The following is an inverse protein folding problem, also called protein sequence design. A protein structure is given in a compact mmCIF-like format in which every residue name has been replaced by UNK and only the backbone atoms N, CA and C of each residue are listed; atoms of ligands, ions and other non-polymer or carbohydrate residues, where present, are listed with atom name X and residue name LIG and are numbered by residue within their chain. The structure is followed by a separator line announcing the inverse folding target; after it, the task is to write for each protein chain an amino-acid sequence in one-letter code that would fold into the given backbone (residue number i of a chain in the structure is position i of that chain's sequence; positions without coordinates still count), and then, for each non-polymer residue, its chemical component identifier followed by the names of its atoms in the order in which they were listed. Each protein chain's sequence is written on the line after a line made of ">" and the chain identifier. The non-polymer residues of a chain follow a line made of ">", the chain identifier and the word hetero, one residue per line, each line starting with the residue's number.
data_IF_517581201930
#
_entry.id   IF_517581201930
#
_cell.length_a   1.000
_cell.length_b   1.000
_cell.length_c   1.000
_cell.angle_alpha   90.00
_cell.angle_beta   90.00
_cell.angle_gamma   90.00
#
_symmetry.space_group_name_H-M   'P 1'
#
loop_
_entity.id
_entity.type
_entity.pdbx_description
1 polymer ?
#
# COMPACT_ATOMS: atom_id res chain seq x y z
N UNK A 1 -21.85 -10.05 -7.58
CA UNK A 1 -20.59 -9.05 -7.86
C UNK A 1 -20.72 -8.64 -8.73
N UNK A 2 -20.36 -7.23 -8.55
CA UNK A 2 -20.39 -5.79 -9.86
C UNK A 2 -19.01 -5.49 -10.76
N UNK A 3 -17.90 -6.51 -10.71
CA UNK A 3 -16.76 -6.71 -11.58
C UNK A 3 -16.52 -7.86 -12.01
N UNK A 4 -17.12 -9.17 -11.75
CA UNK A 4 -17.00 -10.11 -12.38
C UNK A 4 -15.32 -10.36 -11.43
N UNK A 5 -15.10 -10.59 -10.48
CA UNK A 5 -14.55 -11.12 -9.77
C UNK A 5 -14.89 -11.12 -8.13
N UNK A 6 -13.90 -11.36 -6.91
CA UNK A 6 -14.15 -12.00 -5.93
C UNK A 6 -13.66 -11.71 -5.04
N UNK A 7 -14.21 -11.72 -3.32
CA UNK A 7 -14.05 -11.08 -2.38
C UNK A 7 -13.59 -12.00 -1.15
N UNK A 8 -12.56 -12.07 -0.76
CA UNK A 8 -12.27 -13.12 0.31
C UNK A 8 -11.88 -12.58 1.49
N UNK A 9 -12.11 -13.00 2.93
CA UNK A 9 -12.08 -12.34 4.26
C UNK A 9 -11.07 -13.74 4.86
N UNK A 10 -10.10 -13.65 5.25
CA UNK A 10 -9.96 -14.99 6.21
C UNK A 10 -9.50 -13.98 7.75
N UNK A 11 -9.57 -15.07 8.27
CA UNK A 11 -8.75 -14.26 9.77
C UNK A 11 -7.83 -15.17 10.37
N UNK A 12 -7.07 -15.19 11.17
CA UNK A 12 -6.03 -16.15 12.42
C UNK A 12 -6.38 -15.21 13.69
N UNK A 13 -6.92 -15.72 14.77
CA UNK A 13 -7.03 -15.65 16.08
C UNK A 13 -5.38 -15.74 16.91
N UNK A 14 -5.10 -14.56 17.65
CA UNK A 14 -3.72 -14.35 18.30
C UNK A 14 -3.55 -16.00 19.24
N UNK A 15 -4.52 -16.23 19.79
CA UNK A 15 -3.91 -17.73 20.71
C UNK A 15 -3.80 -18.77 19.62
N UNK A 16 -4.16 -18.92 18.24
CA UNK A 16 -3.72 -20.10 17.37
C UNK A 16 -2.59 -19.88 16.78
N UNK A 17 -2.29 -18.24 16.77
CA UNK A 17 -1.38 -18.20 15.59
C UNK A 17 0.07 -16.62 16.23
N UNK A 18 0.46 -16.92 17.60
CA UNK A 18 1.06 -15.58 18.24
C UNK A 18 1.84 -14.70 17.21
N UNK A 19 2.55 -15.08 16.64
CA UNK A 19 3.35 -14.38 15.71
C UNK A 19 2.69 -13.80 14.00
N UNK A 20 1.56 -14.71 14.07
CA UNK A 20 0.99 -14.47 12.20
C UNK A 20 -0.25 -14.47 12.52
N UNK A 21 -1.20 -14.10 13.49
CA UNK A 21 -2.85 -13.59 13.73
C UNK A 21 -2.60 -12.25 12.82
N UNK A 22 -3.86 -12.18 12.49
CA UNK A 22 -4.33 -11.19 11.78
C UNK A 22 -5.85 -10.99 10.71
N UNK A 23 -6.36 -10.45 10.13
CA UNK A 23 -7.21 -10.64 8.58
C UNK A 23 -6.86 -10.01 7.15
N UNK A 24 -6.36 -10.79 6.86
CA UNK A 24 -6.40 -10.63 5.13
C UNK A 24 -7.59 -10.58 4.57
N UNK A 25 -7.61 -9.70 3.75
CA UNK A 25 -8.79 -9.27 2.97
C UNK A 25 -8.16 -9.18 1.14
N UNK A 26 -9.08 -9.56 0.49
CA UNK A 26 -8.57 -10.03 -0.98
C UNK A 26 -9.60 -9.79 -1.87
N UNK A 27 -9.71 -8.74 -2.26
CA UNK A 27 -10.48 -8.50 -3.51
C UNK A 27 -9.62 -8.49 -4.93
N UNK A 28 -10.82 -9.27 -5.88
CA UNK A 28 -10.01 -9.85 -7.20
C UNK A 28 -10.90 -9.36 -7.77
N UNK A 29 -10.58 -8.61 -9.37
CA UNK A 29 -11.41 -7.83 -10.47
C UNK A 29 -10.62 -8.13 -11.88
N UNK A 30 -11.61 -8.35 -12.18
CA UNK A 30 -11.85 -8.67 -13.89
C UNK A 30 -11.45 -7.19 -14.87
N UNK A 31 -10.35 -7.02 -15.07
CA UNK A 31 -9.88 -5.77 -15.83
C UNK A 31 -10.52 -5.74 -17.35
N UNK A 32 -11.32 -7.30 -17.81
CA UNK A 32 -12.14 -6.64 -19.15
C UNK A 32 -13.38 -6.06 -19.01
N UNK A 33 -14.05 -6.44 -17.40
CA UNK A 33 -15.33 -6.39 -17.37
C UNK A 33 -15.45 -4.69 -17.65
N UNK A 34 -17.12 -4.25 -17.94
CA UNK A 34 -17.23 -2.66 -18.08
C UNK A 34 -17.30 -1.98 -17.22
N UNK A 35 -17.42 -2.80 -16.00
CA UNK A 35 -17.36 -1.95 -14.52
C UNK A 35 -16.30 -1.72 -13.92
N UNK A 36 -15.08 -2.08 -14.68
CA UNK A 36 -13.49 -2.02 -14.45
C UNK A 36 -13.63 -0.18 -13.81
N UNK A 37 -13.35 -0.15 -12.37
CA UNK A 37 -12.98 1.40 -11.99
C UNK A 37 -11.58 0.70 -11.87
N UNK A 38 -10.59 1.98 -12.72
CA UNK A 38 -9.28 2.09 -12.44
C UNK A 38 -8.89 2.48 -10.72
N UNK A 39 -7.83 1.99 -10.98
CA UNK A 39 -7.01 1.84 -9.33
C UNK A 39 -7.34 3.42 -8.24
N UNK A 40 -7.18 4.12 -8.79
CA UNK A 40 -7.31 5.75 -8.23
C UNK A 40 -6.44 5.92 -8.06
N UNK A 41 -5.93 7.20 -7.33
CA UNK A 41 -5.17 7.66 -6.21
C UNK A 41 -4.52 6.76 -5.06
N UNK A 42 -3.71 6.03 -5.21
CA UNK A 42 -3.05 4.86 -4.71
C UNK A 42 -2.31 5.60 -3.69
N UNK A 43 -1.59 6.67 -4.34
CA UNK A 43 -0.49 7.70 -3.25
C UNK A 43 -0.72 8.26 -2.46
N UNK A 44 -1.63 9.33 -2.63
CA UNK A 44 -2.59 10.00 -0.99
C UNK A 44 -3.49 8.75 -0.92
N UNK A 45 -3.87 7.73 -1.04
CA UNK A 45 -4.64 6.98 0.07
C UNK A 45 -3.26 6.05 0.93
N UNK A 46 -1.91 5.97 0.34
CA UNK A 46 -1.09 5.71 1.20
C UNK A 46 -0.39 6.69 2.22
N UNK A 47 -0.28 7.54 1.47
CA UNK A 47 0.19 9.08 2.45
C UNK A 47 -0.79 9.08 3.21
N UNK A 48 -1.92 9.29 3.08
CA UNK A 48 -3.10 9.49 4.41
C UNK A 48 -3.23 8.45 5.33
N UNK A 49 -2.76 7.05 5.19
CA UNK A 49 -3.03 6.00 5.94
C UNK A 49 -1.69 6.48 7.22
N UNK A 50 -0.74 6.60 5.95
CA UNK A 50 1.00 7.03 7.49
C UNK A 50 0.76 8.08 7.92
N UNK A 51 0.23 9.32 7.72
CA UNK A 51 -0.22 10.31 8.78
C UNK A 51 -1.08 10.22 9.70
N UNK A 52 -2.58 9.45 9.62
CA UNK A 52 -3.34 9.04 10.34
C UNK A 52 -2.90 8.24 11.20
N UNK A 53 -1.73 7.46 11.30
CA UNK A 53 -1.15 6.77 12.15
C UNK A 53 0.58 6.25 12.18
N UNK A 54 1.09 7.52 12.34
CA UNK A 54 2.42 7.40 12.43
C UNK A 54 3.03 6.22 13.25
N UNK A 55 2.61 5.97 13.69
CA UNK A 55 3.26 4.62 14.60
C UNK A 55 3.41 3.61 14.33
N UNK A 56 2.33 2.77 13.18
CA UNK A 56 2.08 1.63 12.18
C UNK A 56 3.05 1.48 11.70
N UNK A 57 3.13 -0.15 11.31
CA UNK A 57 4.15 -0.25 10.06
C UNK A 57 3.05 -0.27 8.66
N UNK A 58 3.87 0.00 7.65
CA UNK A 58 3.27 -0.03 5.99
C UNK A 58 4.02 -0.56 5.41
N UNK A 59 3.95 -1.30 4.94
CA UNK A 59 4.32 -2.07 3.89
C UNK A 59 3.20 -2.17 2.82
N UNK A 60 3.74 -1.21 1.46
CA UNK A 60 2.88 -1.14 0.08
C UNK A 60 3.38 -1.56 -0.54
N UNK A 61 2.98 -3.02 -1.66
CA UNK A 61 3.21 -2.89 -2.93
C UNK A 61 2.38 -3.13 -4.45
N UNK A 62 2.37 -2.56 -5.30
CA UNK A 62 1.64 -2.35 -6.47
C UNK A 62 2.56 -3.34 -7.60
N UNK A 63 2.29 -4.37 -8.02
CA UNK A 63 3.06 -5.12 -9.07
C UNK A 63 2.25 -5.10 -9.95
N UNK A 64 3.06 -5.14 -11.49
CA UNK A 64 2.37 -4.59 -12.75
C UNK A 64 3.35 -5.66 -13.66
N UNK A 65 3.18 -5.44 -14.85
CA UNK A 65 3.72 -6.41 -16.05
C UNK A 65 5.20 -5.35 -16.28
N UNK A 66 4.82 -3.98 -16.05
CA UNK A 66 6.16 -3.17 -16.02
C UNK A 66 7.02 -2.94 -15.23
N UNK A 67 7.17 -3.21 -13.77
CA UNK A 67 7.55 -3.24 -12.50
C UNK A 67 6.75 -3.28 -11.43
N UNK A 68 7.47 -2.89 -9.93
CA UNK A 68 6.76 -3.05 -9.34
C UNK A 68 6.94 -1.57 -8.30
N UNK A 69 6.26 -1.46 -7.76
CA UNK A 69 6.14 0.17 -6.80
C UNK A 69 6.30 -0.53 -5.38
N UNK A 70 6.66 -0.06 -4.26
CA UNK A 70 7.38 -0.33 -3.04
C UNK A 70 7.53 0.69 -2.06
N UNK A 71 6.79 0.69 -0.63
CA UNK A 71 7.27 1.66 0.42
C UNK A 71 7.70 0.34 1.90
N UNK A 72 8.16 0.50 2.64
CA UNK A 72 8.00 0.26 3.98
C UNK A 72 8.80 1.03 4.45
N UNK A 73 7.73 1.12 5.74
CA UNK A 73 8.09 2.09 6.22
C UNK A 73 9.43 2.06 7.60
N UNK A 74 9.06 0.68 7.97
CA UNK A 74 10.43 0.01 8.91
C UNK A 74 12.30 0.54 8.07
N UNK A 75 12.01 0.45 6.60
CA UNK A 75 13.41 0.82 6.11
C UNK A 75 13.19 2.55 6.37
N UNK A 76 12.00 3.32 6.28
CA UNK A 76 12.11 4.52 6.50
C UNK A 76 12.30 4.98 7.99
N UNK A 77 12.45 4.41 8.82
CA UNK A 77 12.45 4.16 10.55
C UNK A 77 13.80 4.02 10.65
N UNK A 78 14.33 2.96 9.88
CA UNK A 78 15.74 3.05 10.29
C UNK A 78 16.85 3.71 9.62
N UNK A 79 16.65 5.17 8.77
CA UNK A 79 17.40 5.85 8.30
C UNK A 79 16.82 7.40 9.07
N UNK A 80 15.43 7.45 9.02
CA UNK A 80 14.85 8.69 9.89
C UNK A 80 15.24 9.14 11.32
N UNK A 81 15.49 7.65 12.24
CA UNK A 81 16.15 7.51 13.84
C UNK A 81 14.34 8.09 14.16
N UNK A 82 15.04 9.27 14.96
CA UNK A 82 13.65 9.68 16.38
C UNK A 82 12.86 10.68 15.17
N UNK A 83 12.88 10.60 14.03
CA UNK A 83 11.89 11.79 12.93
C UNK A 83 10.96 11.11 12.85
N UNK A 84 9.32 11.97 12.97
CA UNK A 84 8.31 10.79 12.92
C UNK A 84 8.03 11.19 11.14
N UNK A 85 6.95 10.10 11.26
CA UNK A 85 6.64 10.22 9.64
C UNK A 85 6.03 10.84 9.16
N UNK A 86 4.95 11.41 10.03
CA UNK A 86 3.94 12.47 9.88
C UNK A 86 4.04 13.95 9.74
N UNK A 87 5.96 14.40 9.93
CA UNK A 87 6.09 15.37 9.50
C UNK A 87 6.06 15.68 7.93
N UNK A 88 6.12 17.05 7.88
CA UNK A 88 5.12 17.44 6.49
C UNK A 88 6.53 17.43 5.14
N UNK A 89 7.74 17.26 5.81
CA UNK A 89 8.71 17.23 4.54
C UNK A 89 8.80 15.47 4.37
N UNK A 90 8.83 14.56 5.19
CA UNK A 90 8.38 12.99 5.53
C UNK A 90 7.60 12.92 4.49
N UNK A 91 6.43 13.16 4.76
CA UNK A 91 5.22 12.59 4.28
C UNK A 91 5.41 13.51 2.77
N UNK A 92 5.90 14.39 2.24
CA UNK A 92 6.30 15.03 1.30
C UNK A 92 6.98 14.50 0.06
N UNK A 93 8.33 14.22 0.99
CA UNK A 93 9.23 12.92 0.47
C UNK A 93 8.51 11.56 0.12
N UNK A 94 8.01 11.13 0.80
CA UNK A 94 7.32 9.72 0.49
C UNK A 94 6.21 9.97 -0.43
N UNK A 95 5.45 10.59 -0.94
CA UNK A 95 5.02 11.36 -2.09
C UNK A 95 5.49 11.27 -3.24
N UNK A 96 6.74 11.91 -3.28
CA UNK A 96 7.64 12.18 -3.75
C UNK A 96 8.29 10.91 -4.46
N UNK A 97 8.62 10.22 -3.84
CA UNK A 97 9.19 9.00 -3.96
C UNK A 97 8.39 7.86 -4.52
N UNK A 98 7.12 7.81 -4.02
CA UNK A 98 6.06 6.80 -4.69
C UNK A 98 5.39 7.47 -6.27
N UNK A 99 6.26 8.91 -6.21
CA UNK A 99 5.34 9.19 -7.91
C UNK A 99 6.27 8.91 -8.71
N UNK A 100 7.93 9.32 -8.48
CA UNK A 100 8.87 8.83 -9.09
C UNK A 100 9.32 7.28 -9.24
N UNK A 101 8.82 6.71 -8.57
CA UNK A 101 8.68 5.05 -8.86
C UNK A 101 7.77 4.71 -9.86
N UNK A 102 6.27 5.41 -9.43
CA UNK A 102 5.47 5.23 -10.90
C UNK A 102 6.07 5.60 -11.85
N UNK A 103 6.64 6.78 -12.27
CA UNK A 103 6.95 7.74 -13.56
C UNK A 103 8.05 6.40 -14.06
N UNK A 104 8.66 6.06 -13.26
CA UNK A 104 10.14 4.80 -13.83
C UNK A 104 8.95 3.60 -14.62
N UNK A 105 8.19 3.03 -13.73
CA UNK A 105 7.18 2.25 -14.39
C UNK A 105 6.19 2.47 -15.38
N UNK A 106 5.80 3.73 -16.21
CA UNK A 106 4.95 4.03 -16.83
C UNK A 106 5.54 4.13 -18.43
N UNK A 107 6.98 4.31 -18.47
CA UNK A 107 7.63 4.63 -19.93
C UNK A 107 7.69 3.05 -20.59
N UNK A 108 6.72 3.16 -21.45
CA UNK A 108 6.31 3.36 -23.07
C UNK A 108 4.90 3.77 -23.48
#
# INVERSE_FOLDING_TARGET
>A
EQTGGDLKISSRHIDEFPDAHGTLVCATFNKAHIDFTPLGDVISTVVTLIQGHPDRDFLFIHKSERGTVTLDTRELRSVLEEIPLDTFEVLSWIRENLTEQYESIKQI
#
